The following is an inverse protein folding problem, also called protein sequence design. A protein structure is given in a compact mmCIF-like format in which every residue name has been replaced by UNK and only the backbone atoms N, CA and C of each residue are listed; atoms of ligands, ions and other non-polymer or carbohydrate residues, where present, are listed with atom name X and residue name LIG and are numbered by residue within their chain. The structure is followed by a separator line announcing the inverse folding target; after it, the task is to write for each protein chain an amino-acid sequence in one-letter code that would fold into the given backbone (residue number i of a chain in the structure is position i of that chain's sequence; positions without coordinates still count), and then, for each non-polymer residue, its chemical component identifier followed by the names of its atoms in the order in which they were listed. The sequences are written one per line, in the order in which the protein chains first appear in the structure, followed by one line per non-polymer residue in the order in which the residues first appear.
data_IF_272203140737
#
_entry.id   IF_272203140737
#
_cell.length_a   1.000
_cell.length_b   1.000
_cell.length_c   1.000
_cell.angle_alpha   90.00
_cell.angle_beta   90.00
_cell.angle_gamma   90.00
#
_symmetry.space_group_name_H-M   'P 1'
#
loop_
_entity.id
_entity.type
_entity.pdbx_description
1 polymer ?
#
# COMPACT_ATOMS: atom_id res chain seq x y z
N UNK A 1 17.27 5.32 -30.33
CA UNK A 1 15.83 4.81 -29.16
C UNK A 1 16.00 3.72 -28.38
N UNK A 2 17.09 2.35 -28.16
CA UNK A 2 17.24 1.20 -27.44
C UNK A 2 18.33 2.07 -25.76
N UNK A 3 18.87 3.34 -25.87
CA UNK A 3 20.20 3.32 -25.61
C UNK A 3 19.09 4.32 -23.54
N UNK A 4 17.97 5.00 -24.65
CA UNK A 4 17.12 6.46 -23.74
C UNK A 4 16.44 5.46 -22.98
N UNK A 5 15.98 4.52 -23.31
CA UNK A 5 15.25 3.18 -22.36
C UNK A 5 15.67 2.66 -21.33
N UNK A 6 17.08 2.47 -21.28
CA UNK A 6 17.86 1.76 -20.25
C UNK A 6 17.97 3.11 -19.41
N UNK A 7 18.40 4.16 -19.72
CA UNK A 7 18.91 5.46 -18.76
C UNK A 7 17.38 5.66 -18.03
N UNK A 8 16.28 5.76 -18.49
CA UNK A 8 14.92 5.77 -17.18
C UNK A 8 14.93 4.85 -16.73
N UNK A 9 15.14 3.26 -16.90
CA UNK A 9 14.89 2.06 -16.60
C UNK A 9 15.86 2.35 -14.60
N UNK A 10 17.40 2.78 -14.85
CA UNK A 10 18.24 2.98 -14.23
C UNK A 10 18.30 3.97 -12.88
N UNK A 11 16.91 5.40 -13.48
CA UNK A 11 16.78 6.22 -13.03
C UNK A 11 15.76 5.62 -11.88
N UNK A 12 15.08 5.26 -12.39
CA UNK A 12 13.60 4.51 -11.74
C UNK A 12 14.45 3.75 -10.41
N UNK A 13 15.29 2.72 -10.55
CA UNK A 13 16.05 1.93 -9.59
C UNK A 13 16.71 2.36 -8.88
N UNK A 14 17.58 3.51 -8.98
CA UNK A 14 18.28 4.33 -8.40
C UNK A 14 17.52 5.01 -7.44
N UNK A 15 15.82 5.64 -7.48
CA UNK A 15 14.92 6.64 -7.15
C UNK A 15 14.56 5.44 -5.80
N UNK A 16 14.25 4.67 -5.73
CA UNK A 16 13.41 3.26 -4.80
C UNK A 16 14.55 2.99 -3.69
N UNK A 17 15.62 3.35 -3.69
CA UNK A 17 17.15 3.26 -2.51
C UNK A 17 17.15 4.59 -1.66
N UNK A 18 16.27 5.57 -1.99
CA UNK A 18 16.85 7.00 -1.75
C UNK A 18 16.43 7.75 -0.85
N UNK A 19 14.95 6.94 -0.02
CA UNK A 19 13.97 8.18 1.10
C UNK A 19 13.71 7.15 2.27
N UNK A 20 15.00 7.13 2.88
CA UNK A 20 15.02 6.59 4.01
C UNK A 20 15.55 7.18 5.20
N UNK A 21 15.49 8.23 5.32
CA UNK A 21 15.56 9.70 6.53
C UNK A 21 14.95 10.59 6.48
N UNK A 22 13.28 10.66 6.69
CA UNK A 22 12.56 11.41 7.31
C UNK A 22 11.52 10.66 7.37
N UNK A 23 10.67 10.84 8.72
CA UNK A 23 9.42 10.80 9.08
C UNK A 23 8.55 9.28 9.17
N UNK A 24 8.97 9.09 10.20
CA UNK A 24 7.58 7.42 10.43
C UNK A 24 6.10 8.44 10.92
N UNK A 25 5.93 9.45 10.46
CA UNK A 25 4.59 10.54 11.12
C UNK A 25 3.60 10.47 10.22
N UNK A 26 3.09 10.08 8.61
CA UNK A 26 2.25 10.72 8.04
C UNK A 26 1.83 9.33 7.19
N UNK A 27 1.22 8.28 8.03
CA UNK A 27 1.03 6.78 7.45
C UNK A 27 -0.16 7.02 6.60
N UNK A 28 -0.96 8.05 6.09
CA UNK A 28 -1.48 8.29 4.78
C UNK A 28 -1.30 9.36 4.05
N UNK A 29 -0.77 10.32 3.73
CA UNK A 29 -0.72 11.83 3.31
C UNK A 29 0.93 11.95 2.82
N UNK A 30 1.93 10.86 2.70
CA UNK A 30 3.04 11.68 2.04
C UNK A 30 3.09 10.46 1.45
N UNK A 31 3.68 10.76 -0.01
CA UNK A 31 4.36 9.56 -0.94
C UNK A 31 5.51 8.98 -0.39
N UNK A 32 5.73 7.96 -0.66
CA UNK A 32 6.95 7.38 0.58
C UNK A 32 8.14 7.06 -0.24
N UNK A 33 8.13 8.06 -1.56
CA UNK A 33 9.22 8.24 -2.24
C UNK A 33 8.99 9.75 -2.72
N UNK A 34 9.54 10.80 -2.71
CA UNK A 34 10.14 11.83 -2.61
C UNK A 34 11.50 12.16 -3.22
N UNK A 35 11.68 11.47 -4.69
CA UNK A 35 12.75 12.27 -5.32
C UNK A 35 12.72 13.63 -5.06
N UNK A 36 13.14 14.43 -4.25
CA UNK A 36 13.53 15.76 -4.27
C UNK A 36 14.55 16.31 -5.24
N UNK A 37 14.22 16.29 -6.52
CA UNK A 37 15.44 16.81 -8.12
C UNK A 37 15.28 18.35 -7.66
N UNK A 38 14.31 18.97 -7.04
CA UNK A 38 13.73 20.48 -6.82
C UNK A 38 14.95 20.96 -5.45
N UNK A 39 15.51 19.99 -5.02
CA UNK A 39 16.76 20.79 -4.09
C UNK A 39 18.27 20.53 -4.86
N UNK A 40 17.83 20.12 -6.35
CA UNK A 40 18.83 20.10 -7.30
C UNK A 40 18.77 21.95 -7.53
N UNK A 41 17.76 22.13 -7.75
CA UNK A 41 17.70 23.31 -8.49
C UNK A 41 16.98 25.17 -7.84
N UNK A 42 16.92 24.88 -6.77
CA UNK A 42 16.54 25.87 -6.25
C UNK A 42 16.14 25.73 -4.51
N UNK A 43 16.70 25.70 -3.36
CA UNK A 43 16.94 25.65 -2.23
C UNK A 43 17.17 27.06 -1.48
N UNK A 44 15.76 27.87 -0.62
CA UNK A 44 16.59 28.81 -0.32
C UNK A 44 16.09 27.93 1.44
N UNK A 45 16.46 28.75 2.33
CA UNK A 45 16.42 28.26 3.40
C UNK A 45 14.85 28.15 4.05
N UNK A 46 14.09 28.76 3.67
CA UNK A 46 12.31 28.95 3.58
C UNK A 46 11.68 28.37 2.44
N UNK A 47 12.31 27.98 1.53
CA UNK A 47 10.96 28.00 0.23
C UNK A 47 11.68 27.42 -1.05
N UNK A 48 11.38 26.62 -1.87
CA UNK A 48 11.81 25.48 -3.16
C UNK A 48 11.10 25.35 -4.00
N UNK A 49 11.15 25.40 -4.96
CA UNK A 49 10.21 24.02 -6.36
C UNK A 49 10.79 22.28 -6.24
N UNK A 50 9.55 21.95 -5.75
CA UNK A 50 9.75 20.40 -5.61
C UNK A 50 9.46 19.77 -7.38
N UNK A 51 10.05 18.94 -7.51
CA UNK A 51 9.66 17.91 -8.45
C UNK A 51 9.96 16.65 -8.24
N UNK A 52 8.92 15.84 -7.98
CA UNK A 52 9.10 14.70 -7.09
C UNK A 52 8.26 13.21 -8.01
N UNK A 53 8.06 12.23 -7.61
CA UNK A 53 7.57 11.11 -7.90
C UNK A 53 6.85 10.52 -7.06
N UNK A 54 6.02 11.06 -6.36
CA UNK A 54 5.38 11.20 -5.22
C UNK A 54 4.62 9.18 -4.97
N UNK A 55 4.48 8.52 -6.28
CA UNK A 55 4.20 7.44 -6.31
C UNK A 55 4.71 6.89 -7.45
N UNK A 56 5.00 5.18 -7.30
CA UNK A 56 5.66 4.64 -8.21
C UNK A 56 4.75 4.17 -9.25
N UNK A 57 5.22 3.97 -10.41
CA UNK A 57 4.87 3.50 -11.56
C UNK A 57 3.51 2.45 -11.12
N UNK A 58 2.67 2.98 -12.39
CA UNK A 58 0.73 2.18 -12.08
C UNK A 58 0.41 2.22 -13.03
N UNK A 59 -0.61 0.65 -13.72
CA UNK A 59 -1.46 1.14 -14.43
C UNK A 59 -2.43 2.06 -15.01
N UNK A 60 -2.96 2.97 -14.04
CA UNK A 60 -3.73 3.61 -13.91
C UNK A 60 -3.13 5.23 -14.59
N UNK A 61 -1.84 5.49 -13.82
CA UNK A 61 -1.20 6.97 -13.68
C UNK A 61 -0.07 6.75 -14.71
N UNK A 62 0.19 5.29 -15.08
CA UNK A 62 1.42 5.75 -15.07
C UNK A 62 2.72 6.09 -14.20
N UNK A 63 3.14 6.82 -14.62
CA UNK A 63 4.61 7.77 -13.73
C UNK A 63 3.64 8.99 -13.34
N UNK A 64 2.84 8.87 -12.40
CA UNK A 64 2.61 10.48 -11.64
C UNK A 64 3.96 11.43 -11.34
N UNK A 65 4.06 12.27 -11.68
CA UNK A 65 4.80 13.57 -11.47
C UNK A 65 4.23 14.57 -10.58
N UNK A 66 4.65 15.07 -9.64
CA UNK A 66 4.16 15.75 -8.67
C UNK A 66 5.04 17.22 -8.39
N UNK A 67 4.72 18.64 -9.09
CA UNK A 67 5.97 19.65 -9.37
C UNK A 67 4.56 20.81 -8.69
N UNK A 68 5.68 21.51 -7.93
CA UNK A 68 5.44 23.01 -7.71
C UNK A 68 6.19 23.49 -6.21
N UNK A 69 5.74 24.60 -5.55
CA UNK A 69 6.27 25.30 -4.60
C UNK A 69 6.07 24.70 -3.22
N UNK A 70 6.91 24.61 -2.88
CA UNK A 70 7.06 24.43 -1.31
C UNK A 70 7.55 25.39 -0.76
N UNK A 71 7.21 25.76 0.81
CA UNK A 71 7.80 26.58 1.87
C UNK A 71 7.65 26.27 3.49
N UNK A 72 8.71 26.07 4.31
CA UNK A 72 8.99 25.76 5.28
C UNK A 72 9.40 27.23 6.15
N UNK A 73 8.76 27.09 6.98
CA UNK A 73 8.88 28.61 8.10
C UNK A 73 8.47 28.25 9.40
N UNK A 74 8.69 29.71 10.22
CA UNK A 74 8.34 29.01 11.88
C UNK A 74 6.84 30.40 11.57
N UNK A 75 5.86 29.74 12.33
CA UNK A 75 5.00 31.08 12.85
C UNK A 75 4.90 30.97 14.52
N UNK A 76 5.36 32.00 15.30
CA UNK A 76 5.20 31.93 16.70
C UNK A 76 6.37 30.75 17.29
N UNK A 77 5.45 30.10 17.67
CA UNK A 77 6.51 28.57 18.72
C UNK A 77 6.15 27.69 17.29
N UNK A 78 5.45 27.24 16.71
CA UNK A 78 5.10 26.18 15.68
C UNK A 78 5.96 26.33 14.49
N UNK A 79 6.05 25.41 13.48
CA UNK A 79 6.81 24.99 12.17
C UNK A 79 5.87 24.93 11.42
N UNK A 80 5.60 26.00 10.43
CA UNK A 80 4.70 26.18 8.92
C UNK A 80 5.33 25.24 7.80
N UNK A 81 4.65 24.47 7.45
CA UNK A 81 4.92 24.20 6.21
C UNK A 81 3.78 23.97 4.98
N UNK A 82 3.81 24.50 3.79
CA UNK A 82 3.27 24.51 3.06
C UNK A 82 3.36 24.22 1.95
N UNK A 83 2.69 23.20 1.09
CA UNK A 83 2.83 23.04 -0.87
C UNK A 83 1.53 22.95 -1.86
N UNK A 84 2.16 23.55 -2.32
CA UNK A 84 1.12 23.40 -3.99
C UNK A 84 1.46 22.97 -4.70
N UNK A 85 1.29 21.61 -5.10
CA UNK A 85 1.66 20.55 -6.08
C UNK A 85 0.76 20.57 -7.34
N UNK A 86 1.13 20.55 -8.62
CA UNK A 86 0.23 19.95 -9.38
C UNK A 86 0.00 18.72 -9.60
N UNK A 87 -0.35 17.62 -10.15
CA UNK A 87 -0.05 16.23 -10.26
C UNK A 87 -0.16 16.14 -12.13
N UNK A 88 0.68 15.80 -12.74
CA UNK A 88 0.92 15.28 -14.17
C UNK A 88 1.03 13.75 -14.27
N UNK A 89 0.07 12.96 -14.80
CA UNK A 89 -0.03 11.48 -15.24
C UNK A 89 0.25 11.38 -16.19
N UNK A 90 1.31 10.16 -16.69
CA UNK A 90 1.93 9.87 -17.89
C UNK A 90 1.43 8.91 -18.88
N UNK A 91 0.32 8.52 -17.86
CA UNK A 91 -0.82 8.11 -18.81
C UNK A 91 -0.91 7.94 -20.05
N UNK A 92 -1.30 8.46 -21.09
CA UNK A 92 -1.94 8.69 -22.27
C UNK A 92 -1.18 9.79 -22.93
N UNK A 93 0.44 9.48 -22.73
CA UNK A 93 1.48 10.26 -23.45
C UNK A 93 1.36 11.61 -23.42
N UNK A 94 1.26 11.80 -22.12
CA UNK A 94 1.18 13.32 -21.68
C UNK A 94 0.37 14.19 -22.00
N UNK A 95 -1.14 13.66 -22.86
CA UNK A 95 -1.88 14.45 -23.27
C UNK A 95 -2.72 15.57 -22.24
N UNK A 96 -3.06 16.42 -22.32
CA UNK A 96 -3.78 17.29 -21.66
C UNK A 96 -5.24 17.18 -21.50
N UNK A 97 -5.12 16.13 -20.61
CA UNK A 97 -6.70 15.72 -20.09
C UNK A 97 -7.21 16.14 -19.03
N UNK A 98 -8.11 16.58 -18.80
CA UNK A 98 -8.54 16.75 -17.29
C UNK A 98 -8.00 15.20 -16.36
N UNK A 99 -8.23 14.07 -16.90
CA UNK A 99 -7.66 12.95 -15.93
C UNK A 99 -6.41 12.81 -16.02
N UNK A 100 -5.53 13.33 -16.73
CA UNK A 100 -4.11 12.96 -16.40
C UNK A 100 -3.65 14.26 -15.42
N UNK A 101 -4.19 15.08 -15.24
CA UNK A 101 -3.59 15.88 -14.24
C UNK A 101 -4.44 16.05 -12.86
N UNK A 102 -4.04 16.66 -11.93
CA UNK A 102 -4.05 16.49 -10.31
C UNK A 102 -3.84 17.73 -9.68
N UNK A 103 -3.74 17.74 -8.43
CA UNK A 103 -3.57 18.91 -7.56
C UNK A 103 -3.25 18.11 -5.95
N UNK A 104 -2.18 18.65 -5.47
CA UNK A 104 -2.19 18.49 -4.15
C UNK A 104 -1.98 19.67 -3.16
N UNK A 105 -2.66 20.31 -1.99
CA UNK A 105 -2.50 21.26 -1.71
C UNK A 105 -2.41 20.99 -0.11
N UNK A 106 -1.66 21.47 0.92
CA UNK A 106 -1.18 20.61 2.37
C UNK A 106 -0.63 22.15 2.76
N UNK A 107 -1.64 21.99 3.93
CA UNK A 107 -1.03 23.32 5.35
C UNK A 107 -0.69 22.26 6.56
N UNK A 108 0.18 22.37 7.22
CA UNK A 108 0.63 22.02 8.21
C UNK A 108 1.40 23.16 9.06
N UNK A 109 0.80 23.24 10.28
CA UNK A 109 1.57 23.92 11.48
C UNK A 109 1.37 22.60 12.46
N UNK A 110 2.90 22.52 13.07
CA UNK A 110 3.50 21.30 13.86
C UNK A 110 4.14 22.50 15.16
N UNK A 111 3.48 21.80 16.59
CA UNK A 111 4.18 22.71 17.51
C UNK A 111 5.03 21.61 18.54
N UNK A 112 6.49 21.82 19.14
CA UNK A 112 7.31 20.81 19.57
C UNK A 112 8.32 20.01 18.64
N UNK A 113 9.16 19.62 19.07
CA UNK A 113 10.10 19.18 18.54
C UNK A 113 10.08 17.27 19.09
N UNK A 114 9.92 16.80 20.11
CA UNK A 114 9.85 15.20 20.69
C UNK A 114 8.57 14.85 20.79
N UNK A 115 7.94 16.11 21.69
CA UNK A 115 6.67 15.60 21.89
C UNK A 115 5.70 17.02 21.72
N UNK A 116 3.93 16.83 20.94
CA UNK A 116 3.35 18.04 20.57
C UNK A 116 2.33 17.28 20.05
N UNK A 117 2.43 18.44 19.34
CA UNK A 117 0.81 18.32 18.34
C UNK A 117 0.90 18.92 17.16
N UNK A 118 0.14 18.61 16.24
CA UNK A 118 0.14 19.19 14.50
C UNK A 118 -1.43 19.65 14.15
N UNK A 119 -1.61 20.49 13.62
CA UNK A 119 -2.88 20.41 12.59
C UNK A 119 -2.78 21.10 11.23
N UNK A 120 -3.33 20.19 10.34
CA UNK A 120 -3.36 20.27 8.82
C UNK A 120 -4.67 20.04 8.39
N UNK A 121 -4.63 20.73 6.83
CA UNK A 121 -6.01 20.82 6.25
C UNK A 121 -5.16 20.15 4.43
N UNK A 122 -5.95 19.76 4.03
CA UNK A 122 -5.36 19.69 2.27
C UNK A 122 -6.64 19.56 1.61
N UNK A 123 -6.16 19.97 -0.03
CA UNK A 123 -7.20 19.79 -0.87
C UNK A 123 -6.35 18.59 -1.73
N UNK A 124 -6.79 17.80 -3.06
CA UNK A 124 -6.76 16.97 -3.38
C UNK A 124 -7.29 16.86 -4.54
N UNK A 125 -6.98 16.65 -5.55
CA UNK A 125 -7.50 15.62 -6.82
C UNK A 125 -6.63 14.61 -7.19
N UNK A 126 -6.26 13.43 -6.75
CA UNK A 126 -5.05 12.23 -6.78
C UNK A 126 -5.99 10.83 -6.84
N UNK A 127 -5.15 9.83 -7.85
CA UNK A 127 -5.24 8.86 -7.65
C UNK A 127 -4.95 7.70 -6.13
N UNK A 128 -5.49 6.78 -5.59
CA UNK A 128 -5.35 6.23 -4.22
C UNK A 128 -5.46 5.14 -4.63
N UNK A 129 -4.87 4.35 -3.90
CA UNK A 129 -4.75 2.76 -3.77
C UNK A 129 -6.12 2.12 -3.03
N UNK A 130 -6.59 1.00 -3.45
CA UNK A 130 -7.66 -0.12 -2.37
C UNK A 130 -6.38 -0.67 -1.52
N UNK A 131 -6.03 -0.76 -0.72
CA UNK A 131 -5.95 -1.65 0.28
C UNK A 131 -3.80 -1.65 0.21
N UNK A 132 -3.48 -0.15 0.55
CA UNK A 132 -1.82 -0.35 0.86
C UNK A 132 -0.99 -1.10 1.88
N UNK A 133 -1.94 -1.86 2.65
CA UNK A 133 -1.29 -2.33 3.74
C UNK A 133 -0.51 -3.79 3.05
N UNK A 134 -0.74 -4.35 1.42
CA UNK A 134 -0.55 -5.15 1.55
C UNK A 134 1.15 -5.57 1.25
N UNK A 135 1.11 -4.36 0.26
CA UNK A 135 3.04 -4.32 -0.35
C UNK A 135 3.25 -2.65 -0.27
N UNK A 136 4.64 -2.70 -0.25
CA UNK A 136 5.06 -1.92 -0.76
C UNK A 136 4.98 -0.84 -1.97
N UNK A 137 5.30 0.71 -2.11
CA UNK A 137 5.35 1.31 -3.51
C UNK A 137 6.45 0.42 -4.35
N UNK A 138 7.76 0.24 -3.65
CA UNK A 138 8.27 -0.34 -4.79
C UNK A 138 7.90 -1.95 -5.35
N UNK A 139 7.66 -2.20 -4.42
CA UNK A 139 7.27 -3.85 -5.04
C UNK A 139 6.15 -4.05 -6.14
N UNK A 140 5.17 -3.08 -5.91
CA UNK A 140 4.11 -2.94 -6.69
C UNK A 140 5.06 -1.79 -7.92
N UNK A 141 5.38 -1.04 -7.59
CA UNK A 141 5.53 0.27 -9.10
C UNK A 141 6.73 -1.05 -9.51
N UNK A 142 7.73 -1.20 -9.96
CA UNK A 142 8.75 -2.18 -10.40
C UNK A 142 8.62 -3.48 -11.11
N UNK A 143 7.23 -4.06 -10.45
CA UNK A 143 6.67 -5.19 -11.05
C UNK A 143 5.43 -4.42 -12.05
N UNK A 144 4.67 -3.60 -11.97
CA UNK A 144 3.97 -3.24 -13.25
C UNK A 144 5.19 -2.54 -14.17
N UNK A 145 5.70 -1.51 -14.18
CA UNK A 145 7.30 -1.04 -14.82
C UNK A 145 7.89 -2.19 -15.46
N UNK A 146 8.41 -2.91 -15.19
CA UNK A 146 8.97 -3.95 -15.63
C UNK A 146 8.35 -5.08 -16.24
N UNK A 147 7.36 -5.73 -15.79
CA UNK A 147 6.68 -7.20 -15.73
C UNK A 147 4.91 -7.46 -16.02
N UNK A 148 4.77 -5.86 -16.32
CA UNK A 148 3.21 -5.78 -16.34
C UNK A 148 1.99 -5.87 -15.34
N UNK A 149 2.86 -5.87 -14.10
CA UNK A 149 2.21 -7.02 -13.00
C UNK A 149 1.82 -5.76 -11.83
N UNK A 150 1.11 -4.98 -11.96
CA UNK A 150 0.59 -4.06 -10.89
C UNK A 150 -0.28 -4.57 -9.94
N UNK A 151 0.33 -4.83 -8.73
CA UNK A 151 -0.14 -5.73 -7.56
C UNK A 151 -1.43 -4.66 -7.02
N UNK A 152 -1.59 -3.79 -6.82
CA UNK A 152 -2.44 -2.73 -7.11
C UNK A 152 -3.90 -2.85 -7.08
N UNK A 153 -4.83 -2.19 -6.70
CA UNK A 153 -5.89 -1.61 -7.20
C UNK A 153 -6.19 -0.15 -6.95
N UNK A 154 -6.80 0.79 -7.65
CA UNK A 154 -6.85 2.05 -7.59
C UNK A 154 -8.35 2.78 -7.97
N UNK A 155 -8.36 4.03 -7.27
CA UNK A 155 -9.99 4.81 -7.44
C UNK A 155 -8.99 6.80 -7.25
N UNK A 156 -9.86 6.63 -7.93
CA UNK A 156 -10.39 8.56 -7.50
C UNK A 156 -10.01 9.24 -6.63
N UNK A 157 -9.77 10.04 -5.79
CA UNK A 157 -10.14 10.91 -4.89
C UNK A 157 -9.83 12.17 -5.12
N UNK A 158 -11.09 13.33 -4.98
CA UNK A 158 -11.26 14.70 -5.10
C UNK A 158 -11.79 14.74 -3.69
N UNK A 159 -11.55 16.11 -3.11
CA UNK A 159 -11.92 16.41 -2.14
C UNK A 159 -10.48 17.34 -1.27
N UNK A 160 -11.46 17.68 -0.03
CA UNK A 160 -10.48 17.90 1.20
C UNK A 160 -10.71 17.50 2.62
N UNK A 161 -9.45 17.39 3.22
CA UNK A 161 -9.70 17.37 4.79
C UNK A 161 -9.09 18.07 5.77
N UNK A 162 -9.27 18.18 7.20
CA UNK A 162 -8.29 18.28 8.05
C UNK A 162 -8.08 17.61 9.00
N UNK A 163 -6.73 17.63 9.96
CA UNK A 163 -6.33 16.39 10.88
C UNK A 163 -5.84 17.56 12.25
N UNK A 164 -5.86 16.60 13.29
CA UNK A 164 -5.00 17.22 14.47
C UNK A 164 -4.31 15.57 14.94
N UNK A 165 -3.30 16.08 15.09
CA UNK A 165 -2.24 15.05 15.63
C UNK A 165 -1.71 15.30 16.73
N UNK A 166 -1.80 14.60 17.62
CA UNK A 166 -0.65 14.16 18.83
C UNK A 166 0.18 13.25 18.40
N UNK A 167 1.62 13.64 19.11
CA UNK A 167 2.76 13.08 18.57
C UNK A 167 3.85 12.66 20.12
N UNK A 168 4.33 11.63 20.46
CA UNK A 168 5.43 11.86 21.19
C UNK A 168 6.88 10.95 20.54
N UNK A 169 8.13 12.09 19.63
CA UNK A 169 9.22 11.59 18.83
C UNK A 169 8.80 10.66 17.94
N UNK A 170 9.45 9.87 17.33
CA UNK A 170 8.59 9.58 16.00
C UNK A 170 8.66 8.21 16.13
N UNK A 171 8.13 7.47 17.65
CA UNK A 171 7.50 6.72 17.91
C UNK A 171 6.53 6.50 18.49
N UNK A 172 5.23 7.15 18.31
CA UNK A 172 3.85 7.30 18.83
C UNK A 172 3.45 8.46 18.46
N UNK A 173 2.46 8.12 17.48
CA UNK A 173 0.99 9.26 17.12
C UNK A 173 -0.05 8.89 17.15
N UNK A 174 -0.97 9.87 17.42
CA UNK A 174 -2.61 9.50 17.28
C UNK A 174 -3.04 10.81 16.38
N UNK A 175 -3.61 10.28 15.47
CA UNK A 175 -4.32 11.29 14.42
C UNK A 175 -6.14 11.17 14.32
N UNK A 176 -6.07 12.37 14.44
CA UNK A 176 -7.68 12.23 14.02
C UNK A 176 -7.61 13.48 12.86
N UNK A 177 -8.79 12.38 11.78
CA UNK A 177 -9.10 13.32 10.52
C UNK A 177 -10.49 13.30 10.43
N UNK A 178 -11.06 14.89 8.94
CA UNK A 178 -12.17 14.43 8.91
C UNK A 178 -12.13 14.46 7.25
N UNK A 179 -12.38 14.14 6.16
CA UNK A 179 -11.96 15.05 5.10
C UNK A 179 -13.73 14.62 4.63
N UNK A 180 -14.20 15.36 3.53
CA UNK A 180 -15.10 15.06 2.50
C UNK A 180 -14.71 15.01 1.39
N UNK A 181 -15.28 13.72 0.55
CA UNK A 181 -14.07 13.43 -0.72
C UNK A 181 -15.52 12.75 -1.68
N UNK A 182 -15.02 13.13 -2.97
CA UNK A 182 -15.37 12.19 -4.23
C UNK A 182 -15.01 11.08 -4.44
N UNK A 183 -15.51 9.79 -4.56
CA UNK A 183 -14.65 8.58 -4.88
C UNK A 183 -15.16 8.26 -6.43
N UNK A 184 -14.42 7.93 -7.19
CA UNK A 184 -14.90 7.86 -8.70
C UNK A 184 -13.69 6.62 -9.46
N UNK A 185 -14.70 5.88 -9.83
CA UNK A 185 -14.12 4.28 -10.60
C UNK A 185 -12.88 5.24 -11.37
N UNK A 186 -11.65 3.91 -12.00
CA UNK A 186 -10.57 4.59 -12.64
C UNK A 186 -10.13 3.28 -13.70
N UNK A 187 -10.23 3.22 -15.05
CA UNK A 187 -9.93 2.64 -15.60
C UNK A 187 -8.18 2.56 -15.79
N UNK A 188 -7.92 1.46 -15.89
CA UNK A 188 -6.56 0.99 -16.36
C UNK A 188 -6.52 1.17 -18.22
N UNK A 189 -5.15 2.23 -17.89
CA UNK A 189 -4.57 2.81 -19.19
C UNK A 189 -3.41 1.85 -19.63
N UNK A 190 -3.42 2.04 -21.61
CA UNK A 190 -2.39 1.05 -21.75
C UNK A 190 -0.95 2.03 -21.82
N UNK A 191 -0.21 1.93 -20.62
CA UNK A 191 0.99 2.58 -20.10
C UNK A 191 2.14 1.24 -20.38
N UNK A 192 3.51 1.95 -20.79
CA UNK A 192 4.69 1.30 -20.86
C UNK A 192 4.92 0.12 -20.28
N UNK A 193 5.39 -0.63 -20.09
CA UNK A 193 6.05 -1.92 -19.55
C UNK A 193 7.04 -2.42 -20.26
N UNK A 194 8.28 -2.68 -20.44
CA UNK A 194 9.56 -3.19 -20.69
C UNK A 194 10.08 -4.22 -20.81
N UNK A 195 9.20 -5.52 -20.57
CA UNK A 195 9.27 -6.83 -21.03
C UNK A 195 8.26 -7.43 -21.28
N UNK A 196 6.94 -6.58 -20.91
CA UNK A 196 5.95 -7.56 -21.63
C UNK A 196 4.95 -6.25 -22.32
N UNK A 197 5.52 -5.71 -23.50
CA UNK A 197 4.79 -4.41 -23.92
C UNK A 197 3.62 -5.07 -24.99
N UNK A 198 3.35 -6.29 -25.12
CA UNK A 198 2.75 -6.48 -26.47
C UNK A 198 0.97 -7.47 -25.74
N UNK A 199 1.38 -7.43 -24.15
CA UNK A 199 -0.39 -8.17 -23.29
C UNK A 199 -1.14 -6.80 -22.68
N UNK A 200 -2.20 -7.37 -22.19
CA UNK A 200 -3.16 -6.47 -21.82
C UNK A 200 -2.79 -6.40 -20.50
N UNK A 201 -3.35 -4.97 -19.81
CA UNK A 201 -2.91 -5.03 -18.42
C UNK A 201 -4.48 -5.36 -17.61
N UNK A 202 -4.19 -6.11 -16.07
CA UNK A 202 -5.16 -6.48 -15.34
C UNK A 202 -6.13 -5.71 -15.42
N UNK A 203 -7.45 -5.72 -15.68
CA UNK A 203 -8.52 -4.52 -15.31
C UNK A 203 -8.74 -3.82 -13.80
N UNK A 204 -8.84 -2.57 -13.77
CA UNK A 204 -9.12 -2.43 -12.75
C UNK A 204 -10.01 -2.02 -11.84
N UNK A 205 -10.74 -3.01 -11.19
CA UNK A 205 -12.27 -3.26 -10.23
C UNK A 205 -12.90 -1.86 -10.31
N UNK A 206 -14.01 -1.67 -10.30
CA UNK A 206 -14.82 -0.72 -10.58
C UNK A 206 -15.23 -0.39 -8.77
N UNK A 207 -15.41 0.44 -8.62
CA UNK A 207 -15.55 0.99 -6.76
C UNK A 207 -17.06 1.36 -7.08
N UNK A 208 -17.36 1.78 -5.73
CA UNK A 208 -18.89 2.43 -5.44
C UNK A 208 -18.80 4.20 -6.00
N UNK A 209 -18.82 4.40 -6.83
CA UNK A 209 -18.59 6.55 -7.05
C UNK A 209 -19.65 6.99 -5.62
N UNK A 210 -19.30 7.90 -5.41
CA UNK A 210 -20.13 8.72 -4.81
C UNK A 210 -19.79 9.76 -3.72
N UNK A 211 -20.22 10.66 -3.20
CA UNK A 211 -19.84 10.98 -2.13
C UNK A 211 -19.77 11.20 -0.65
N UNK A 212 -18.98 11.28 -0.01
CA UNK A 212 -18.19 10.68 1.82
C UNK A 212 -17.72 11.61 2.04
N UNK A 213 -18.21 11.51 4.09
CA UNK A 213 -17.42 12.31 4.69
C UNK A 213 -16.87 11.26 5.46
N UNK A 214 -16.09 10.98 5.40
CA UNK A 214 -15.14 10.04 6.75
C UNK A 214 -14.55 10.93 8.03
N UNK A 215 -14.51 10.06 8.47
CA UNK A 215 -13.63 10.33 10.49
C UNK A 215 -13.09 9.39 10.35
N UNK A 216 -12.07 9.74 10.48
CA UNK A 216 -10.39 8.83 10.65
C UNK A 216 -9.79 8.75 12.09
N UNK A 217 -9.94 7.66 13.00
CA UNK A 217 -8.56 7.66 13.63
C UNK A 217 -7.46 7.22 13.36
N UNK A 218 -6.47 7.32 13.28
CA UNK A 218 -5.32 6.76 13.27
C UNK A 218 -3.92 6.64 14.47
N UNK A 219 -3.71 5.64 15.10
CA UNK A 219 -2.51 5.54 16.70
C UNK A 219 -1.34 4.53 15.76
N UNK A 220 -0.09 5.34 15.78
CA UNK A 220 0.79 4.67 15.05
C UNK A 220 1.54 4.12 16.59
N UNK A 221 2.38 3.20 16.65
CA UNK A 221 3.50 2.88 17.48
C UNK A 221 4.39 2.37 16.71
N UNK A 222 5.85 2.86 17.05
CA UNK A 222 7.21 2.06 16.20
C UNK A 222 8.34 2.44 17.06
N UNK A 223 8.51 1.15 17.34
CA UNK A 223 9.67 1.06 18.32
C UNK A 223 10.99 0.59 17.87
N UNK A 224 10.40 0.21 16.32
CA UNK A 224 11.61 -0.62 15.59
C UNK A 224 13.12 0.59 15.40
N UNK A 225 14.05 -1.01 15.44
CA UNK A 225 15.62 -0.11 15.55
C UNK A 225 15.97 0.56 13.96
N UNK A 226 15.35 -0.01 13.24
CA UNK A 226 15.63 0.67 11.67
C UNK A 226 14.18 0.07 11.17
N UNK A 227 13.37 1.48 10.10
CA UNK A 227 12.56 1.00 9.10
C UNK A 227 12.34 0.55 8.08
N UNK A 228 13.46 0.21 7.58
CA UNK A 228 13.36 -0.47 6.37
C UNK A 228 13.83 -1.72 6.52
N UNK A 229 14.77 -2.55 7.26
CA UNK A 229 15.38 -3.95 7.89
C UNK A 229 14.99 -3.59 9.38
N UNK A 230 14.18 -3.61 10.36
CA UNK A 230 14.18 -4.06 11.38
C UNK A 230 14.42 -5.20 11.79
N UNK A 231 15.32 -5.64 12.71
CA UNK A 231 15.75 -6.84 13.48
C UNK A 231 15.48 -6.77 15.35
N UNK A 232 15.12 -5.29 15.22
CA UNK A 232 14.46 -5.60 17.01
C UNK A 232 12.98 -4.65 16.94
N UNK A 233 12.24 -4.91 17.51
CA UNK A 233 11.17 -3.72 18.11
C UNK A 233 9.80 -4.27 17.98
N UNK A 234 8.81 -3.49 17.69
CA UNK A 234 7.97 -3.44 17.73
C UNK A 234 7.25 -2.58 16.52
N UNK A 235 5.90 -2.77 15.50
CA UNK A 235 5.75 -1.82 14.83
C UNK A 235 3.77 -2.14 15.32
N UNK A 236 3.06 -0.92 15.62
CA UNK A 236 1.68 -1.27 15.33
C UNK A 236 1.04 -0.06 14.64
N UNK A 237 0.26 -0.47 13.70
CA UNK A 237 -1.07 0.88 13.46
C UNK A 237 -2.15 0.17 13.63
N UNK A 238 -2.91 0.88 13.72
CA UNK A 238 -3.95 0.54 14.49
C UNK A 238 -4.87 1.95 13.84
N UNK A 239 -6.37 1.47 12.55
CA UNK A 239 -6.84 2.58 12.06
C UNK A 239 -8.17 2.00 12.64
N UNK A 240 -9.20 3.31 13.09
CA UNK A 240 -10.68 3.44 13.15
C UNK A 240 -10.88 4.32 11.63
N UNK A 241 -12.21 4.07 11.18
CA UNK A 241 -12.74 4.72 10.25
C UNK A 241 -14.21 5.00 10.09
N UNK A 242 -14.91 6.21 10.27
CA UNK A 242 -16.30 6.02 9.90
C UNK A 242 -16.41 6.73 8.76
N UNK A 243 -17.42 6.38 7.75
CA UNK A 243 -18.13 6.67 6.50
C UNK A 243 -19.58 7.14 6.44
N UNK A 244 -19.63 8.15 6.02
CA UNK A 244 -21.33 8.43 5.60
C UNK A 244 -21.09 8.96 4.04
N UNK A 245 -22.03 8.34 3.18
CA UNK A 245 -21.94 8.61 2.23
C UNK A 245 -23.19 8.42 1.28
N UNK A 246 -23.44 8.96 0.13
CA UNK A 246 -24.21 8.49 -0.80
C UNK A 246 -23.58 7.91 -2.11
N UNK A 247 -23.63 6.30 -2.32
CA UNK A 247 -22.84 5.71 -3.14
C UNK A 247 -23.76 5.30 -4.94
N UNK A 248 -23.18 5.23 -5.51
CA UNK A 248 -23.18 4.49 -6.85
C UNK A 248 -23.22 3.37 -6.71
N UNK A 249 -24.22 2.59 -6.60
CA UNK A 249 -23.67 1.04 -5.97
C UNK A 249 -23.04 0.66 -7.64
N UNK A 250 -22.05 -0.05 -8.02
CA UNK A 250 -21.29 -0.99 -9.10
C UNK A 250 -22.65 -1.92 -8.97
N UNK A 251 -23.16 -2.46 -9.79
CA UNK A 251 -24.23 -3.24 -9.70
C UNK A 251 -23.08 -4.46 -10.70
N UNK A 252 -23.75 -5.50 -10.13
CA UNK A 252 -23.27 -6.84 -11.10
C UNK A 252 -24.17 -6.66 -12.46
N UNK A 253 -23.28 -6.38 -13.59
CA UNK A 253 -24.08 -6.43 -14.70
C UNK A 253 -24.85 -7.64 -14.90
N UNK A 254 -26.25 -7.90 -15.30
CA UNK A 254 -27.03 -8.63 -15.59
C UNK A 254 -26.93 -8.69 -17.30
N UNK A 255 -26.69 -7.90 -17.78
CA UNK A 255 -26.78 -8.33 -19.25
C UNK A 255 -25.96 -6.55 -19.76
N UNK A 256 -25.72 -6.15 -21.44
CA UNK A 256 -24.67 -5.13 -21.67
C UNK A 256 -25.69 -3.94 -21.49
N UNK A 257 -26.91 -4.11 -21.18
CA UNK A 257 -27.70 -2.90 -21.15
C UNK A 257 -28.18 -2.32 -19.54
N UNK A 258 -27.67 -3.30 -18.67
CA UNK A 258 -28.45 -3.12 -17.24
C UNK A 258 -27.60 -2.42 -16.62
N UNK A 259 -26.83 -1.12 -16.49
CA UNK A 259 -26.54 -0.12 -15.69
C UNK A 259 -27.54 0.48 -14.29
N UNK A 260 -28.31 -0.54 -13.66
CA UNK A 260 -28.91 0.15 -12.77
C UNK A 260 -27.87 1.38 -11.89
N UNK A 261 -28.21 2.29 -12.05
CA UNK A 261 -27.43 3.37 -10.91
C UNK A 261 -27.91 3.50 -9.86
N UNK A 262 -27.97 2.38 -9.11
CA UNK A 262 -28.65 2.58 -7.88
C UNK A 262 -28.05 3.38 -6.65
N UNK A 263 -28.52 4.34 -6.42
CA UNK A 263 -27.66 5.28 -5.22
C UNK A 263 -28.27 4.99 -3.81
N UNK A 264 -27.54 4.57 -3.16
CA UNK A 264 -27.36 3.71 -1.90
C UNK A 264 -26.81 4.78 -0.73
N UNK A 265 -27.34 5.45 0.30
CA UNK A 265 -26.80 6.03 1.54
C UNK A 265 -26.47 4.65 2.32
N UNK A 266 -24.66 4.57 2.70
CA UNK A 266 -24.39 3.91 3.68
C UNK A 266 -23.33 4.65 4.39
N UNK A 267 -24.10 4.26 5.74
CA UNK A 267 -23.17 4.70 6.96
C UNK A 267 -22.93 3.68 7.57
N UNK A 268 -20.74 3.34 7.66
CA UNK A 268 -20.35 2.30 7.89
C UNK A 268 -19.25 2.70 8.65
N UNK A 269 -18.83 1.62 9.50
CA UNK A 269 -17.65 1.68 10.41
C UNK A 269 -16.81 0.46 10.44
N UNK A 270 -15.86 0.56 10.07
CA UNK A 270 -14.44 -0.14 10.07
C UNK A 270 -12.90 0.17 11.14
N UNK A 271 -12.03 -0.95 11.19
CA UNK A 271 -11.39 -1.25 12.27
C UNK A 271 -10.00 -2.13 11.22
N UNK A 272 -8.68 -1.19 11.45
CA UNK A 272 -7.97 -2.51 11.08
C UNK A 272 -6.24 -2.51 11.97
N UNK A 273 -5.81 -3.24 11.78
CA UNK A 273 -4.64 -3.66 12.91
C UNK A 273 -4.02 -4.03 12.33
N UNK A 274 -2.58 -3.67 12.12
CA UNK A 274 -1.19 -4.22 11.50
C UNK A 274 -0.20 -4.38 13.09
N UNK A 275 0.04 -5.49 13.73
CA UNK A 275 1.27 -5.90 14.30
C UNK A 275 1.96 -6.14 14.34
N UNK A 276 3.18 -5.77 14.13
CA UNK A 276 4.71 -6.65 14.00
C UNK A 276 5.33 -6.56 14.97
N UNK A 277 6.73 -8.11 15.45
CA UNK A 277 7.12 -7.95 16.22
C UNK A 277 8.50 -8.61 15.34
N UNK A 278 9.52 -7.24 15.49
CA UNK A 278 11.03 -8.05 14.84
C UNK A 278 11.96 -8.31 16.36
N UNK A 279 12.32 -10.00 16.27
CA UNK A 279 12.86 -10.22 17.19
C UNK A 279 14.50 -10.91 16.93
N UNK A 280 15.78 -10.24 17.79
CA UNK A 280 16.58 -10.93 17.23
C UNK A 280 17.16 -11.95 18.34
N UNK A 281 17.08 -13.09 17.74
CA UNK A 281 17.25 -14.30 18.54
C UNK A 281 19.46 -14.75 18.91
N UNK A 282 19.95 -14.11 17.68
CA UNK A 282 21.08 -14.38 18.13
C UNK A 282 22.16 -13.45 16.99
N UNK A 283 23.19 -13.11 16.81
CA UNK A 283 23.64 -12.13 16.30
C UNK A 283 23.25 -12.32 14.47
N UNK A 284 22.77 -13.30 14.34
CA UNK A 284 22.58 -13.83 12.52
C UNK A 284 21.45 -14.36 12.61
N UNK A 285 20.30 -14.41 13.68
CA UNK A 285 19.08 -15.02 13.77
C UNK A 285 18.46 -14.34 14.23
N UNK A 286 17.09 -14.37 13.36
CA UNK A 286 15.69 -13.29 13.70
C UNK A 286 14.88 -14.55 13.91
N UNK A 287 13.60 -13.75 14.45
CA UNK A 287 12.17 -14.34 14.49
C UNK A 287 11.28 -13.39 14.00
N UNK A 288 10.23 -13.17 12.73
CA UNK A 288 9.25 -11.91 12.89
C UNK A 288 8.35 -12.53 12.70
N UNK A 289 7.09 -11.72 12.96
CA UNK A 289 5.76 -12.26 13.60
C UNK A 289 5.19 -11.00 12.83
N UNK A 290 4.07 -10.88 12.01
CA UNK A 290 3.02 -10.12 12.11
C UNK A 290 1.54 -10.56 11.82
N UNK A 291 0.61 -9.52 12.27
CA UNK A 291 -0.54 -10.23 12.53
C UNK A 291 -1.45 -9.08 12.09
N UNK A 292 -2.29 -9.04 10.90
CA UNK A 292 -3.42 -8.42 10.60
C UNK A 292 -4.89 -8.65 10.99
N UNK A 293 -5.49 -8.23 11.41
CA UNK A 293 -7.12 -8.01 11.20
C UNK A 293 -7.86 -6.78 11.28
N UNK A 294 -8.63 -7.20 10.19
CA UNK A 294 -9.50 -5.88 10.09
C UNK A 294 -10.82 -5.92 9.01
N UNK A 295 -11.40 -4.91 9.10
CA UNK A 295 -13.00 -4.64 8.38
C UNK A 295 -14.17 -4.02 8.70
N UNK A 296 -14.98 -4.48 8.37
CA UNK A 296 -16.51 -4.37 9.14
C UNK A 296 -16.75 -4.29 10.43
N UNK A 297 -17.16 -3.15 10.96
CA UNK A 297 -17.10 -3.62 12.49
C UNK A 297 -19.25 -2.97 12.61
N UNK A 298 -19.12 -2.09 12.09
CA UNK A 298 -20.51 -2.00 12.57
C UNK A 298 -21.05 -0.89 11.72
N UNK A 299 -22.53 -0.78 11.36
CA UNK A 299 -23.76 -0.27 10.54
C UNK A 299 -23.51 -0.85 8.72
N UNK A 300 -23.79 -0.14 8.18
CA UNK A 300 -23.98 -0.59 6.45
C UNK A 300 -22.56 -1.59 5.90
N UNK A 301 -23.01 -2.43 4.98
CA UNK A 301 -21.70 -2.96 4.53
C UNK A 301 -20.98 -2.25 3.77
N UNK A 302 -19.39 -2.43 3.79
CA UNK A 302 -18.55 -1.72 3.33
C UNK A 302 -18.51 -1.20 2.02
N UNK A 303 -18.27 0.05 1.25
CA UNK A 303 -17.90 -0.21 0.42
C UNK A 303 -16.77 -1.00 -0.50
N UNK A 304 -17.10 -0.91 -1.76
CA UNK A 304 -16.05 -1.71 -2.41
C UNK A 304 -14.79 -1.67 -2.16
N UNK A 305 -14.31 -0.05 -2.25
CA UNK A 305 -12.58 0.31 -2.17
C UNK A 305 -12.46 0.36 -1.01
N UNK A 306 -13.10 -0.12 -0.17
CA UNK A 306 -13.01 -0.39 1.62
C UNK A 306 -12.91 -1.88 2.23
N UNK A 307 -13.33 -2.53 0.86
CA UNK A 307 -13.49 -4.25 1.23
C UNK A 307 -12.20 -4.87 1.31
N UNK A 308 -11.90 -6.03 1.77
CA UNK A 308 -10.17 -6.46 1.85
C UNK A 308 -9.84 -8.02 1.39
N UNK A 309 -9.15 -8.05 1.19
CA UNK A 309 -8.89 -9.57 0.20
C UNK A 309 -7.40 -10.07 0.73
N UNK A 310 -6.98 -11.43 0.68
CA UNK A 310 -5.76 -12.51 0.92
C UNK A 310 -5.52 -12.63 0.02
N UNK A 311 -4.22 -13.68 -0.37
CA UNK A 311 -3.34 -14.40 -0.78
C UNK A 311 -3.00 -13.25 -2.03
N UNK A 312 -1.54 -13.98 -2.17
CA UNK A 312 -0.21 -13.79 -3.58
C UNK A 312 0.60 -13.06 -2.56
N UNK A 313 1.16 -12.60 -2.95
CA UNK A 313 2.73 -11.62 -2.49
C UNK A 313 2.85 -11.32 -1.11
N UNK A 314 1.47 -10.20 -1.36
CA UNK A 314 1.71 -9.32 0.39
C UNK A 314 1.69 -9.95 1.32
N UNK A 315 0.49 -10.97 0.96
CA UNK A 315 -0.46 -11.50 2.59
C UNK A 315 0.13 -13.04 2.14
N UNK A 316 -0.72 -14.02 1.37
CA UNK A 316 -0.33 -15.61 1.60
C UNK A 316 -0.08 -16.18 0.15
N UNK A 317 1.48 -15.95 0.14
CA UNK A 317 2.26 -16.00 -1.32
C UNK A 317 1.88 -17.31 -2.09
N UNK A 318 1.70 -18.32 -1.21
CA UNK A 318 1.31 -20.25 -1.71
C UNK A 318 -0.12 -19.88 -2.55
N UNK A 319 -0.73 -18.79 -2.38
CA UNK A 319 -2.02 -18.97 -3.37
C UNK A 319 -2.00 -17.41 -4.22
N UNK A 320 -2.89 -17.59 -5.41
CA UNK A 320 -3.41 -16.82 -6.40
C UNK A 320 -3.54 -15.41 -6.01
N UNK A 321 -3.17 -14.16 -6.59
CA UNK A 321 -3.36 -12.78 -5.62
C UNK A 321 -4.86 -12.72 -5.66
N UNK A 322 -5.06 -12.07 -4.22
CA UNK A 322 -6.52 -11.64 -3.53
C UNK A 322 -7.70 -12.36 -4.06
N UNK A 323 -7.02 -13.66 -3.65
CA UNK A 323 -8.59 -14.82 -4.56
C UNK A 323 -8.42 -16.17 -3.38
N UNK A 324 -8.38 -15.92 -1.94
CA UNK A 324 -8.78 -16.15 -0.61
C UNK A 324 -9.88 -15.74 -0.31
N UNK A 325 -10.80 -16.45 -0.56
CA UNK A 325 -12.41 -16.54 -0.22
C UNK A 325 -13.43 -16.17 -1.26
N UNK A 326 -12.90 -17.33 -2.08
CA UNK A 326 -13.87 -17.34 -3.35
C UNK A 326 -14.00 -18.53 -3.28
N UNK A 327 -15.55 -19.08 -3.33
CA UNK A 327 -16.27 -19.90 -3.59
C UNK A 327 -17.45 -20.37 -2.90
N UNK A 328 -18.23 -21.35 -2.74
CA UNK A 328 -19.32 -21.66 -2.32
C UNK A 328 -19.59 -21.53 -1.21
N UNK A 329 -18.67 -21.84 -0.45
CA UNK A 329 -19.21 -22.07 0.88
C UNK A 329 -19.61 -20.70 1.56
N UNK A 330 -19.85 -20.94 2.94
CA UNK A 330 -20.23 -19.98 4.16
C UNK A 330 -19.61 -19.10 4.47
N UNK A 331 -19.69 -17.74 4.42
CA UNK A 331 -18.67 -16.61 4.41
C UNK A 331 -17.34 -16.58 3.33
N UNK A 332 -17.83 -16.56 2.38
CA UNK A 332 -16.96 -16.69 1.27
C UNK A 332 -17.28 -14.94 0.36
N UNK A 333 -15.85 -14.29 -0.04
CA UNK A 333 -16.11 -13.42 -0.50
C UNK A 333 -17.20 -13.01 -1.80
N UNK A 334 -16.84 -13.57 -2.45
CA UNK A 334 -17.34 -13.75 -4.07
C UNK A 334 -17.59 -15.53 -4.38
N UNK A 335 -18.93 -15.82 -5.20
CA UNK A 335 -18.97 -16.93 -5.89
C UNK A 335 -18.14 -17.21 -6.96
N UNK A 336 -18.10 -18.59 -7.13
CA UNK A 336 -17.73 -19.32 -8.50
C UNK A 336 -18.92 -18.50 -9.49
N UNK A 337 -17.98 -18.24 -10.57
CA UNK A 337 -19.28 -17.67 -11.58
C UNK A 337 -19.81 -16.64 -11.46
N UNK A 338 -19.68 -16.18 -10.26
CA UNK A 338 -20.23 -14.61 -10.49
C UNK A 338 -18.74 -13.72 -10.71
N UNK A 339 -17.31 -14.23 -11.37
CA UNK A 339 -16.52 -13.48 -11.28
C UNK A 339 -15.93 -13.10 -12.52
N UNK A 340 -16.01 -11.68 -12.74
CA UNK A 340 -15.24 -11.23 -13.96
C UNK A 340 -13.96 -11.63 -13.79
N UNK A 341 -13.69 -12.16 -14.34
CA UNK A 341 -11.68 -12.66 -14.60
C UNK A 341 -10.68 -11.24 -13.77
N UNK A 342 -10.11 -11.99 -12.81
CA UNK A 342 -9.36 -10.43 -12.49
C UNK A 342 -9.81 -9.88 -11.33
N UNK A 343 -10.77 -9.85 -10.75
CA UNK A 343 -11.55 -9.51 -9.99
C UNK A 343 -11.30 -9.51 -8.56
N UNK A 344 -10.47 -8.94 -7.43
CA UNK A 344 -10.20 -9.52 -5.77
C UNK A 344 -11.75 -10.50 -5.42
N UNK A 345 -11.23 -10.91 -4.33
CA UNK A 345 -12.42 -11.31 -3.82
C UNK A 345 -12.55 -9.96 -2.67
N UNK A 346 -13.55 -9.60 -2.55
CA UNK A 346 -14.00 -8.38 -1.94
C UNK A 346 -14.94 -8.92 -0.17
N UNK A 347 -14.07 -8.88 0.61
CA UNK A 347 -14.46 -9.47 2.30
C UNK A 347 -14.20 -8.30 2.76
N UNK A 348 -15.54 -8.30 3.98
CA UNK A 348 -16.06 -7.48 4.87
C UNK A 348 -15.01 -7.51 6.05
N UNK A 349 -14.31 -8.47 6.13
CA UNK A 349 -13.48 -8.73 7.08
C UNK A 349 -12.09 -9.69 6.90
N UNK A 350 -10.56 -9.04 7.31
CA UNK A 350 -9.69 -10.26 7.19
C UNK A 350 -8.85 -10.17 8.53
N UNK A 351 -8.27 -11.62 8.40
CA UNK A 351 -7.27 -11.90 9.10
C UNK A 351 -6.23 -12.85 8.97
N UNK A 352 -4.94 -12.21 9.50
CA UNK A 352 -3.76 -12.92 8.71
C UNK A 352 -2.69 -12.82 9.57
N UNK A 353 -1.91 -14.08 9.85
CA UNK A 353 -0.66 -14.20 10.43
C UNK A 353 0.14 -14.71 10.29
N UNK A 354 1.50 -14.25 9.95
CA UNK A 354 2.74 -14.72 9.25
C UNK A 354 3.94 -14.36 10.12
N UNK A 355 4.78 -15.74 9.98
CA UNK A 355 5.71 -15.53 10.85
C UNK A 355 6.98 -16.13 9.81
N UNK A 356 8.35 -15.78 9.97
CA UNK A 356 9.54 -15.66 9.21
C UNK A 356 10.55 -15.65 10.43
N UNK A 357 11.68 -16.90 10.11
CA UNK A 357 12.67 -17.15 10.32
C UNK A 357 14.00 -16.64 9.48
N UNK A 358 14.86 -15.83 10.07
CA UNK A 358 15.72 -15.35 8.90
C UNK A 358 17.07 -16.09 9.57
N UNK A 359 18.21 -16.55 8.79
CA UNK A 359 19.76 -16.57 9.10
C UNK A 359 20.43 -16.06 8.28
N UNK A 360 21.23 -14.93 8.64
CA UNK A 360 22.37 -14.29 7.91
C UNK A 360 23.37 -15.06 7.75
N UNK A 361 23.73 -15.65 6.38
CA UNK A 361 24.45 -16.08 5.08
C UNK A 361 25.96 -15.82 5.86
N UNK A 362 27.00 -16.33 6.29
CA UNK A 362 28.48 -15.82 6.08
C UNK A 362 28.94 -16.70 4.65
N UNK A 363 29.67 -16.00 4.07
CA UNK A 363 30.37 -16.24 2.59
C UNK A 363 31.42 -15.19 2.20
N UNK A 364 32.42 -16.29 1.89
CA UNK A 364 33.89 -15.46 1.37
C UNK A 364 33.23 -14.59 0.02
N UNK A 365 32.70 -15.85 -0.77
CA UNK A 365 31.83 -14.95 -1.52
C UNK A 365 31.34 -13.35 -1.63
N UNK A 366 30.36 -13.05 -0.88
CA UNK A 366 30.03 -11.83 -0.48
C UNK A 366 30.75 -10.86 0.32
N UNK A 367 31.73 -11.51 1.07
CA UNK A 367 32.84 -10.39 1.76
C UNK A 367 33.41 -9.98 0.65
N UNK A 368 33.97 -11.00 -0.66
CA UNK A 368 34.65 -10.26 -1.76
C UNK A 368 34.23 -9.46 -2.36
N UNK A 369 32.74 -9.22 -2.46
CA UNK A 369 31.55 -8.25 -2.93
C UNK A 369 31.67 -6.53 -2.14
N UNK A 370 31.71 -6.89 -0.70
CA UNK A 370 31.60 -5.82 0.12
C UNK A 370 33.26 -5.48 0.16
N UNK A 371 33.95 -5.92 0.09
CA UNK A 371 35.29 -5.23 0.06
C UNK A 371 35.64 -4.68 -1.28
N UNK A 372 34.96 -4.68 -2.40
CA UNK A 372 35.23 -4.62 -4.00
C UNK A 372 34.35 -3.29 -3.75
N UNK A 373 33.48 -2.52 -2.84
CA UNK A 373 32.92 -1.99 -2.57
C UNK A 373 32.42 -0.88 -3.84
N UNK A 374 30.90 -1.48 -4.28
CA UNK A 374 29.76 -0.86 -4.95
C UNK A 374 29.46 0.49 -3.98
N UNK A 375 29.42 1.75 -4.33
CA UNK A 375 29.29 2.53 -3.31
C UNK A 375 27.75 3.22 -4.45
N UNK A 376 26.74 2.99 -3.61
CA UNK A 376 25.48 4.13 -3.98
C UNK A 376 25.55 5.11 -3.20
N UNK A 377 25.16 5.94 -3.99
CA UNK A 377 25.47 7.50 -3.41
C UNK A 377 26.45 7.79 -2.83
N UNK A 378 28.04 7.67 -2.74
CA UNK A 378 29.00 7.56 -1.88
C UNK A 378 28.73 6.80 -0.72
N UNK A 379 27.84 5.77 -0.50
CA UNK A 379 27.90 5.25 0.94
C UNK A 379 28.07 3.82 0.64
N UNK A 380 29.16 2.84 1.50
CA UNK A 380 29.40 1.60 1.15
C UNK A 380 27.79 0.53 1.24
N UNK A 381 27.63 0.20 -0.43
CA UNK A 381 26.65 -1.08 -0.19
C UNK A 381 27.20 -2.19 0.11
N UNK A 382 26.40 -3.00 1.55
CA UNK A 382 27.15 -4.00 1.88
C UNK A 382 25.55 -4.94 1.84
N UNK A 383 25.85 -6.32 1.06
CA UNK A 383 25.32 -7.04 0.77
C UNK A 383 25.44 -7.87 1.88
N UNK A 384 24.04 -8.19 2.30
CA UNK A 384 24.05 -9.58 3.42
C UNK A 384 22.94 -10.28 3.48
N UNK A 385 23.51 -11.51 2.94
CA UNK A 385 22.86 -12.37 2.44
C UNK A 385 21.83 -13.52 3.66
N UNK A 386 20.44 -13.30 3.65
CA UNK A 386 19.94 -14.25 4.70
C UNK A 386 18.85 -15.32 3.97
N UNK A 387 19.50 -16.40 4.40
CA UNK A 387 18.17 -17.48 4.23
C UNK A 387 16.88 -17.16 4.90
N UNK A 388 15.91 -17.22 4.36
CA UNK A 388 14.30 -16.93 5.04
C UNK A 388 13.63 -18.23 4.97
N UNK A 389 12.84 -18.61 5.89
CA UNK A 389 11.87 -19.74 5.89
C UNK A 389 10.82 -18.51 6.33
N UNK A 390 9.42 -19.18 6.32
CA UNK A 390 8.24 -18.73 6.55
C UNK A 390 6.92 -19.44 6.49
N UNK A 391 6.12 -19.14 7.07
CA UNK A 391 4.65 -19.87 7.56
C UNK A 391 4.12 -18.78 7.85
N UNK A 392 2.51 -18.52 6.44
CA UNK A 392 1.50 -17.61 6.61
C UNK A 392 0.10 -18.39 6.28
N UNK A 393 -0.70 -17.94 7.38
CA UNK A 393 -2.21 -18.45 7.71
C UNK A 393 -3.18 -16.74 7.90
N UNK A 394 -4.21 -17.32 6.67
CA UNK A 394 -5.02 -16.26 6.65
C UNK A 394 -6.42 -16.58 6.05
N UNK A 395 -7.41 -15.48 6.54
CA UNK A 395 -8.66 -15.73 5.80
C UNK A 395 -9.38 -14.16 5.53
N UNK A 396 -10.39 -14.53 4.40
CA UNK A 396 -10.98 -13.39 4.43
C UNK A 396 -12.58 -13.72 4.30
N UNK A 397 -13.64 -12.75 5.13
CA UNK A 397 -14.67 -13.51 5.37
C UNK A 397 -15.88 -12.12 4.99
N UNK A 398 -17.53 -12.63 4.88
CA UNK A 398 -17.97 -11.45 4.66
C UNK A 398 -18.79 -11.68 6.30
N UNK A 399 -19.19 -10.77 6.74
CA UNK A 399 -20.17 -10.24 8.07
C UNK A 399 -20.68 -9.02 7.98
N UNK A 400 -21.71 -8.85 8.66
CA UNK A 400 -22.96 -7.77 8.16
C UNK A 400 -24.08 -8.54 9.29
N UNK A 401 -25.12 -7.58 9.35
CA UNK A 401 -26.35 -7.74 10.06
C UNK A 401 -27.27 -8.04 9.04
N UNK A 402 -27.36 -8.14 7.85
CA UNK A 402 -28.02 -8.80 6.75
C UNK A 402 -26.80 -9.76 5.87
N UNK A 403 -27.71 -10.87 5.61
CA UNK A 403 -27.63 -11.71 5.10
C UNK A 403 -27.65 -12.74 4.27
N UNK A 404 -28.36 -13.21 4.12
CA UNK A 404 -28.01 -14.26 2.90
C UNK A 404 -27.30 -15.27 3.87
N UNK A 405 -27.51 -16.69 3.27
CA UNK A 405 -26.25 -18.08 3.24
C UNK A 405 -25.23 -17.92 3.43
N UNK A 406 -24.38 -16.88 3.11
CA UNK A 406 -23.01 -16.57 3.24
C UNK A 406 -22.59 -15.60 4.21
N UNK A 407 -23.48 -15.26 5.06
CA UNK A 407 -22.63 -14.17 5.67
C UNK A 407 -22.14 -15.03 7.02
N UNK A 408 -21.24 -14.95 7.91
CA UNK A 408 -21.20 -14.72 9.24
C UNK A 408 -21.91 -13.47 10.13
N UNK A 409 -22.54 -13.42 11.47
CA UNK A 409 -23.06 -12.50 12.13
C UNK A 409 -21.94 -12.33 12.93
N UNK A 410 -22.06 -10.76 13.00
CA UNK A 410 -21.08 -10.00 13.36
C UNK A 410 -20.00 -10.16 14.50
N UNK A 411 -20.08 -11.69 15.50
CA UNK A 411 -19.45 -11.66 16.63
C UNK A 411 -19.04 -13.01 16.07
N UNK A 412 -19.38 -13.41 14.80
CA UNK A 412 -18.90 -15.04 14.96
C UNK A 412 -17.11 -14.94 14.00
N UNK A 413 -16.51 -15.55 14.05
CA UNK A 413 -15.18 -16.30 13.30
C UNK A 413 -15.28 -17.46 13.01
N UNK A 414 -14.77 -17.79 11.70
CA UNK A 414 -14.61 -18.82 10.72
C UNK A 414 -13.45 -19.84 11.45
N UNK A 415 -13.72 -21.04 11.39
CA UNK A 415 -13.40 -21.80 12.12
C UNK A 415 -11.67 -21.95 11.65
N UNK A 416 -10.57 -22.74 12.16
CA UNK A 416 -9.28 -22.45 11.96
C UNK A 416 -8.98 -23.54 10.70
N UNK A 417 -10.01 -24.31 10.90
CA UNK A 417 -10.09 -25.55 9.41
C UNK A 417 -10.12 -24.86 8.27
N UNK A 418 -10.85 -23.87 8.29
CA UNK A 418 -10.81 -23.13 7.06
C UNK A 418 -10.15 -22.18 6.89
N UNK A 419 -9.02 -21.94 7.72
CA UNK A 419 -7.95 -20.82 7.19
C UNK A 419 -7.01 -21.72 6.11
N UNK A 420 -6.91 -20.60 5.08
CA UNK A 420 -5.67 -21.21 4.18
C UNK A 420 -4.05 -20.42 4.79
N UNK A 421 -3.62 -21.86 4.56
CA UNK A 421 -1.90 -21.89 5.28
C UNK A 421 -1.57 -22.11 3.76
N UNK A 422 0.39 -21.42 3.79
CA UNK A 422 1.61 -21.18 2.83
C UNK A 422 2.46 -21.70 4.15
N UNK A 423 3.53 -22.26 3.30
CA UNK A 423 5.21 -22.53 3.76
C UNK A 423 5.70 -21.88 2.98
N UNK A 424 7.15 -21.34 2.90
CA UNK A 424 7.97 -21.15 1.78
C UNK A 424 9.54 -20.62 2.25
N UNK A 425 10.34 -20.37 1.49
CA UNK A 425 11.92 -20.49 1.79
C UNK A 425 12.34 -19.60 0.93
N UNK A 426 13.12 -18.28 0.80
CA UNK A 426 13.57 -17.42 0.11
C UNK A 426 15.39 -17.13 0.73
N UNK A 427 15.77 -16.68 -0.50
CA UNK A 427 17.53 -15.85 -0.04
C UNK A 427 16.93 -13.96 -0.05
N UNK A 428 17.43 -13.55 1.15
CA UNK A 428 17.39 -12.08 1.14
C UNK A 428 18.38 -11.31 0.74
N UNK A 429 18.71 -10.97 -0.05
CA UNK A 429 20.35 -10.00 -0.85
C UNK A 429 20.19 -8.74 0.00
N UNK A 430 19.57 -8.34 0.99
CA UNK A 430 19.20 -6.96 1.17
C UNK A 430 18.49 -6.24 0.79
N UNK A 431 18.65 -5.54 -0.12
CA UNK A 431 18.37 -5.27 -1.00
C UNK A 431 16.65 -5.77 -1.70
N UNK A 432 16.73 -6.98 -2.30
CA UNK A 432 15.66 -7.57 -2.42
C UNK A 432 15.46 -9.14 -2.67
N UNK A 433 14.78 -9.94 -2.31
CA UNK A 433 14.87 -11.07 -1.53
C UNK A 433 13.98 -12.03 -2.64
N UNK A 434 14.25 -13.03 -3.10
CA UNK A 434 13.98 -14.05 -3.93
C UNK A 434 13.08 -15.16 -3.33
N UNK A 435 11.62 -15.85 -3.32
CA UNK A 435 11.21 -16.38 -2.45
C UNK A 435 10.38 -17.80 -3.44
N UNK A 436 10.02 -18.75 -2.99
CA UNK A 436 9.08 -19.82 -3.09
C UNK A 436 7.90 -20.04 -2.05
N UNK A 437 7.01 -20.33 -2.35
CA UNK A 437 5.53 -20.77 -1.50
C UNK A 437 5.14 -21.60 -2.57
N UNK A 438 4.58 -22.51 -0.97
CA UNK A 438 3.82 -23.66 -1.59
C UNK A 438 2.47 -23.20 -0.52
N UNK A 439 1.15 -23.59 -1.43
CA UNK A 439 -0.29 -23.93 -0.21
C UNK A 439 -0.11 -24.88 0.83
N UNK A 440 -0.09 -25.20 1.77
CA UNK A 440 -0.35 -26.12 2.39
C UNK A 440 -1.64 -26.94 2.59
N UNK A 441 -2.76 -25.94 2.79
CA UNK A 441 -3.91 -26.03 3.19
C UNK A 441 -4.90 -26.47 1.77
N UNK A 442 -3.41 -26.01 0.41
CA UNK A 442 -4.61 -26.62 -0.64
C UNK A 442 -3.87 -27.42 -1.10
N UNK A 443 -3.40 -28.80 -1.39
CA UNK A 443 -1.91 -29.00 -2.25
C UNK A 443 -2.33 -29.16 -3.78
N UNK A 444 -3.14 -28.66 -4.03
CA UNK A 444 -3.47 -28.33 -5.71
C UNK A 444 -2.96 -27.20 -6.32
N UNK A 445 -2.50 -26.19 -5.47
CA UNK A 445 -2.07 -25.37 -5.75
C UNK A 445 -0.59 -25.13 -6.64
N UNK A 446 0.15 -24.41 -7.03
CA UNK A 446 1.06 -24.50 -8.09
C UNK A 446 2.25 -23.80 -6.82
N UNK A 447 3.76 -24.04 -6.76
CA UNK A 447 4.37 -23.16 -5.87
C UNK A 447 4.56 -22.09 -6.39
N UNK A 448 4.51 -20.86 -5.95
CA UNK A 448 4.52 -19.73 -6.10
C UNK A 448 6.15 -19.03 -6.54
N UNK A 449 6.59 -18.49 -6.97
CA UNK A 449 7.95 -17.79 -7.26
C UNK A 449 7.95 -16.13 -7.04
N UNK A 450 8.17 -15.84 -6.32
CA UNK A 450 8.08 -13.87 -6.28
C UNK A 450 9.51 -13.33 -6.08
N UNK A 451 9.52 -12.22 -5.70
CA UNK A 451 10.36 -11.11 -5.91
C UNK A 451 9.61 -10.23 -4.86
N UNK A 452 10.59 -9.65 -3.83
CA UNK A 452 10.41 -8.22 -2.66
C UNK A 452 11.59 -7.95 -2.49
N UNK A 453 11.04 -6.35 -2.68
CA UNK A 453 12.21 -5.41 -1.94
C UNK A 453 11.92 -5.14 -0.60
N UNK A 454 13.06 -4.70 -0.09
CA UNK A 454 12.52 -4.47 0.90
C UNK A 454 12.02 -5.14 2.31
N UNK A 455 12.34 -6.74 2.08
CA UNK A 455 11.48 -7.91 2.70
C UNK A 455 10.12 -7.98 3.09
N UNK A 456 9.77 -8.69 3.51
CA UNK A 456 8.08 -9.86 3.35
C UNK A 456 7.23 -8.25 4.12
N UNK A 457 7.31 -7.90 5.07
CA UNK A 457 6.92 -6.97 6.15
C UNK A 457 7.64 -6.26 6.95
#
# INVERSE_FOLDING_TARGET
MKSTRIAIALVIVASASASASASAQQAETQPDSTIDLGSLLYNSDHGGLTISSGKTYNRVEGLPVYIGPTYKGRVGRGDLSLAALGIIRSSNKFHWDPENLGHRLTADLRFGRHRGFAVGASTFDEVAKIEPWQLTEPDGGLAAFFLRRDYFDWYGRHGGSIYASAFRSDYASATLAYSSERWASRSERDVLSVFRSGGTWRANPVINDGLVHVVRLNLNFDTRNQVLRPWAGWYLSADYEHGDGNFEMAGTPLGPDDVSTDVQHLSYGRAFFDLRRYNRISPRRQLNGRLVFGGWIHGDQLPLQRRLSVGGIGTIPGFDFRRIGIGTDVGQCARDGMQVAGRPAQCQRVALAQLEYRHELVSELFDIFNRNGIRVRGAPFRVKPSAVAFVDAGRGWLVGPRQGDLQYTSGSLPGFDTWRTDVGLGLDLGIAGVYVAKAVSEAKEPANFFIRIRGRF
#
